data_IF_897042165802
#
_entry.id   IF_897042165802
#
_cell.length_a   1.000
_cell.length_b   1.000
_cell.length_c   1.000
_cell.angle_alpha   90.00
_cell.angle_beta   90.00
_cell.angle_gamma   90.00
#
_symmetry.space_group_name_H-M   'P 1'
#
loop_
_entity.id
_entity.type
_entity.pdbx_description
1 polymer ?
#
# COMPACT_ATOMS: atom_id res chain seq x y z
N UNK A 1 36.64 -26.19 -2.76
CA UNK A 1 36.58 -25.48 -1.17
C UNK A 1 37.29 -24.40 -1.14
N UNK A 2 37.94 -23.88 -2.25
CA UNK A 2 38.42 -22.55 -2.22
C UNK A 2 37.57 -21.05 -2.46
N UNK A 3 36.13 -21.55 -2.97
CA UNK A 3 35.28 -20.59 -3.44
C UNK A 3 34.33 -20.18 -2.18
N UNK A 4 33.91 -21.15 -1.38
CA UNK A 4 33.35 -20.61 -0.03
C UNK A 4 33.46 -19.95 0.83
N UNK A 5 35.16 -19.87 0.91
CA UNK A 5 35.95 -19.19 1.74
C UNK A 5 35.54 -17.11 1.28
N UNK A 6 35.72 -17.31 -0.02
CA UNK A 6 35.78 -15.89 -0.25
C UNK A 6 34.23 -15.26 -0.43
N UNK A 7 33.51 -15.87 -0.41
CA UNK A 7 31.78 -15.58 -0.15
C UNK A 7 31.00 -15.02 1.19
N UNK A 8 31.90 -15.98 2.15
CA UNK A 8 31.72 -15.49 3.42
C UNK A 8 32.23 -14.41 3.88
N UNK A 9 33.72 -13.85 3.04
CA UNK A 9 34.21 -12.21 3.00
C UNK A 9 33.51 -11.23 2.42
N UNK A 10 32.98 -11.68 1.59
CA UNK A 10 32.07 -10.77 0.95
C UNK A 10 31.28 -10.09 1.44
N UNK A 11 30.54 -11.33 2.31
CA UNK A 11 28.96 -11.14 3.03
C UNK A 11 29.06 -10.46 4.53
N UNK A 12 30.42 -10.53 4.97
CA UNK A 12 30.73 -10.24 5.77
C UNK A 12 31.56 -8.16 6.28
N UNK A 13 31.26 -8.27 4.41
CA UNK A 13 32.41 -6.83 4.50
C UNK A 13 31.30 -5.99 4.21
N UNK A 14 30.21 -6.48 3.33
CA UNK A 14 29.00 -5.70 3.30
C UNK A 14 28.45 -5.49 4.52
N UNK A 15 27.63 -6.87 5.13
CA UNK A 15 27.55 -6.45 6.74
C UNK A 15 28.06 -5.15 7.27
N UNK A 16 29.66 -5.07 7.20
CA UNK A 16 30.06 -3.93 7.82
C UNK A 16 30.10 -2.62 7.09
N UNK A 17 29.44 -2.46 5.85
CA UNK A 17 29.26 -1.21 5.25
C UNK A 17 28.13 -0.51 5.62
N UNK A 18 27.08 -1.59 5.92
CA UNK A 18 25.21 -1.19 5.95
C UNK A 18 25.68 -0.30 7.61
N UNK A 19 26.61 -0.85 8.18
CA UNK A 19 26.23 -0.46 9.98
C UNK A 19 27.10 0.88 10.11
N UNK A 20 28.08 1.09 9.23
CA UNK A 20 28.84 2.65 9.35
C UNK A 20 27.74 3.77 9.13
N UNK A 21 27.17 2.97 7.93
CA UNK A 21 26.55 4.43 7.25
C UNK A 21 25.13 4.64 8.13
N UNK A 22 24.57 3.45 8.89
CA UNK A 22 23.95 3.96 9.71
C UNK A 22 24.14 5.02 11.36
N UNK A 23 25.34 4.87 11.22
CA UNK A 23 25.54 5.57 12.53
C UNK A 23 26.07 7.04 12.32
N UNK A 24 26.22 7.76 10.66
CA UNK A 24 26.59 9.03 10.40
C UNK A 24 25.43 9.44 9.77
N UNK A 25 24.23 8.99 9.68
CA UNK A 25 22.84 9.74 9.13
C UNK A 25 22.19 10.40 10.04
N UNK A 26 22.75 9.91 11.17
CA UNK A 26 21.61 10.42 12.28
C UNK A 26 21.81 12.00 13.32
N UNK A 27 23.36 12.30 12.75
CA UNK A 27 23.51 13.30 13.00
C UNK A 27 23.41 14.68 12.42
N UNK A 28 23.20 14.42 10.42
CA UNK A 28 22.95 15.74 9.49
C UNK A 28 21.83 15.39 9.06
N UNK A 29 20.65 14.87 9.64
CA UNK A 29 19.42 14.82 8.78
C UNK A 29 18.46 15.59 10.22
N UNK A 30 19.12 15.75 11.28
CA UNK A 30 18.62 16.48 12.56
C UNK A 30 18.93 18.53 11.78
N UNK A 31 19.71 18.56 11.16
CA UNK A 31 20.20 20.25 11.03
C UNK A 31 19.35 20.22 9.65
N UNK A 32 19.43 19.59 8.88
CA UNK A 32 18.81 19.94 7.20
C UNK A 32 17.25 19.72 7.36
N UNK A 33 16.71 18.89 8.16
CA UNK A 33 15.00 19.14 8.94
C UNK A 33 14.61 20.71 9.10
N UNK A 34 15.64 21.35 10.09
CA UNK A 34 15.67 22.53 10.47
C UNK A 34 15.81 23.50 9.30
N UNK A 35 16.16 23.61 8.62
CA UNK A 35 16.04 24.43 7.17
C UNK A 35 15.08 24.23 6.01
N UNK A 36 14.53 23.22 5.67
CA UNK A 36 13.69 22.60 5.17
C UNK A 36 12.41 23.51 5.57
N UNK A 37 12.45 23.09 7.24
CA UNK A 37 10.68 23.51 7.86
C UNK A 37 10.75 25.40 7.29
N UNK A 38 11.75 26.07 6.97
CA UNK A 38 11.57 27.39 7.15
C UNK A 38 11.42 27.59 5.73
N UNK A 39 10.94 26.81 4.47
CA UNK A 39 10.82 27.17 3.07
C UNK A 39 9.65 26.72 2.68
N UNK A 40 8.60 25.94 3.38
CA UNK A 40 7.64 25.28 2.97
C UNK A 40 6.31 25.13 3.54
N UNK A 41 5.62 26.01 4.22
CA UNK A 41 4.66 25.97 5.48
C UNK A 41 3.43 25.10 5.28
N UNK A 42 3.17 24.65 4.46
CA UNK A 42 2.45 23.76 3.88
C UNK A 42 2.58 22.52 3.94
N UNK A 43 3.67 21.61 4.22
CA UNK A 43 4.32 20.59 4.49
C UNK A 43 3.37 20.13 5.98
N UNK A 44 2.60 19.39 5.74
CA UNK A 44 1.86 19.06 7.18
C UNK A 44 2.15 18.30 8.37
N UNK A 45 3.16 17.47 7.86
CA UNK A 45 3.96 16.33 8.68
C UNK A 45 5.57 16.24 9.12
N UNK A 46 5.99 16.49 10.09
CA UNK A 46 6.95 15.89 10.97
C UNK A 46 6.63 16.38 12.40
N UNK A 47 6.10 17.00 12.76
CA UNK A 47 6.67 17.17 13.94
C UNK A 47 4.70 17.69 15.46
N UNK A 48 3.90 17.13 14.67
CA UNK A 48 2.42 16.94 15.58
C UNK A 48 3.05 15.89 16.76
N UNK A 49 2.79 16.04 18.20
CA UNK A 49 3.06 15.45 19.22
C UNK A 49 2.01 14.21 18.98
N UNK A 50 1.15 14.51 17.92
CA UNK A 50 -0.10 13.28 17.84
C UNK A 50 0.50 11.79 16.91
N UNK A 51 1.79 12.29 16.17
CA UNK A 51 2.70 11.18 15.73
C UNK A 51 3.29 10.56 16.50
N UNK A 52 3.36 10.61 17.88
CA UNK A 52 3.99 9.52 18.73
C UNK A 52 3.55 8.15 18.88
N UNK A 53 1.83 8.55 19.32
CA UNK A 53 1.19 7.18 19.34
C UNK A 53 0.45 6.49 18.65
N UNK A 54 0.48 5.16 18.51
CA UNK A 54 -0.54 4.63 17.56
C UNK A 54 -1.85 5.04 18.00
N UNK A 55 -2.61 4.90 16.37
CA UNK A 55 -4.17 5.17 16.74
C UNK A 55 -4.74 4.09 16.59
N UNK A 56 -3.82 2.95 15.81
CA UNK A 56 -4.43 2.25 15.34
C UNK A 56 -3.96 0.78 16.34
N UNK A 57 -4.89 -0.32 16.60
CA UNK A 57 -4.23 -1.81 17.14
C UNK A 57 -4.08 -2.71 15.90
N UNK A 58 -3.58 -3.68 16.16
CA UNK A 58 -3.34 -4.65 15.36
C UNK A 58 -4.55 -5.25 14.84
N UNK A 59 -5.41 -5.64 15.59
CA UNK A 59 -6.75 -6.07 15.40
C UNK A 59 -7.82 -4.79 14.34
N UNK A 60 -7.42 -3.73 14.29
CA UNK A 60 -8.28 -2.56 13.21
C UNK A 60 -7.58 -2.60 12.13
N UNK A 61 -5.87 -2.95 12.15
CA UNK A 61 -4.96 -2.87 11.03
C UNK A 61 -5.58 -4.26 10.13
N UNK A 62 -5.98 -5.51 10.70
CA UNK A 62 -6.51 -6.70 10.57
C UNK A 62 -8.00 -6.32 9.87
N UNK A 63 -9.05 -5.66 10.62
CA UNK A 63 -10.21 -4.81 9.90
C UNK A 63 -10.05 -4.03 8.77
N UNK A 64 -9.19 -3.41 8.59
CA UNK A 64 -9.06 -2.75 8.12
C UNK A 64 -8.49 -3.19 6.34
N UNK A 65 -7.56 -4.32 6.26
CA UNK A 65 -7.74 -5.02 5.34
C UNK A 65 -8.36 -5.92 5.25
N UNK A 66 -9.46 -6.84 5.68
CA UNK A 66 -10.33 -7.29 5.32
C UNK A 66 -11.54 -6.96 4.65
N UNK A 67 -11.62 -5.57 4.93
CA UNK A 67 -12.96 -4.92 4.69
C UNK A 67 -12.59 -3.86 3.67
N UNK A 68 -11.31 -4.06 3.36
CA UNK A 68 -10.63 -3.04 2.00
C UNK A 68 -11.26 -3.74 0.92
N UNK A 69 -11.04 -5.19 0.95
CA UNK A 69 -11.27 -6.28 -0.11
C UNK A 69 -12.81 -7.12 -0.24
N UNK A 70 -13.55 -6.71 1.06
CA UNK A 70 -14.88 -7.24 1.11
C UNK A 70 -15.52 -5.78 0.48
N UNK A 71 -15.15 -5.07 0.80
CA UNK A 71 -15.84 -3.54 -0.36
C UNK A 71 -15.51 -3.89 -1.92
N UNK A 72 -14.64 -3.90 -2.19
CA UNK A 72 -13.82 -4.56 -3.60
C UNK A 72 -14.84 -5.63 -3.65
N UNK A 73 -15.32 -6.47 -3.52
CA UNK A 73 -15.81 -7.83 -4.00
C UNK A 73 -17.20 -7.24 -3.86
N UNK A 74 -17.61 -6.99 -2.72
CA UNK A 74 -19.13 -6.36 -2.86
C UNK A 74 -19.33 -5.28 -4.74
N UNK A 75 -18.97 -4.59 -4.68
CA UNK A 75 -18.26 -3.72 -5.80
C UNK A 75 -18.67 -3.87 -7.31
N UNK A 76 -17.78 -4.76 -7.20
CA UNK A 76 -17.65 -5.54 -8.36
C UNK A 76 -18.68 -6.67 -8.75
N UNK A 77 -19.05 -7.27 -7.47
CA UNK A 77 -20.17 -8.28 -7.97
C UNK A 77 -21.26 -7.54 -7.80
N UNK A 78 -21.65 -6.38 -8.34
CA UNK A 78 -22.63 -5.97 -8.74
C UNK A 78 -22.68 -4.52 -9.70
N UNK A 79 -20.75 -4.66 -10.14
CA UNK A 79 -20.56 -4.12 -11.17
C UNK A 79 -21.25 -4.46 -12.65
N UNK A 80 -21.69 -3.26 -13.31
CA UNK A 80 -22.08 -3.79 -14.76
C UNK A 80 -21.06 -3.34 -15.50
N UNK A 81 -20.17 -4.84 -16.13
CA UNK A 81 -19.33 -4.75 -17.07
C UNK A 81 -19.50 -4.17 -18.24
N UNK A 82 -20.72 -4.30 -18.83
CA UNK A 82 -21.20 -3.97 -20.04
C UNK A 82 -21.64 -2.18 -19.80
N UNK A 83 -20.99 -1.52 -18.84
CA UNK A 83 -21.43 -0.19 -18.73
C UNK A 83 -20.92 1.03 -19.82
N UNK A 84 -20.95 1.75 -20.35
CA UNK A 84 -20.60 2.34 -21.53
C UNK A 84 -19.23 3.47 -20.90
N UNK A 85 -19.51 3.75 -19.17
CA UNK A 85 -19.35 4.35 -18.85
C UNK A 85 -18.95 3.64 -17.65
N UNK A 86 -17.58 3.15 -17.26
CA UNK A 86 -17.41 2.46 -15.96
C UNK A 86 -17.33 3.17 -15.21
N UNK A 87 -16.53 4.36 -15.23
CA UNK A 87 -16.26 5.28 -13.87
C UNK A 87 -17.42 6.04 -13.41
N UNK A 88 -18.35 6.25 -14.36
CA UNK A 88 -19.75 6.45 -13.59
C UNK A 88 -20.44 4.75 -12.41
N UNK A 89 -20.03 4.00 -13.60
CA UNK A 89 -21.24 2.62 -13.01
C UNK A 89 -20.14 2.53 -11.17
N UNK A 90 -18.66 2.46 -11.48
CA UNK A 90 -18.11 2.51 -10.50
C UNK A 90 -18.84 3.54 -9.24
N UNK A 91 -18.66 4.72 -9.29
CA UNK A 91 -19.26 5.34 -8.51
C UNK A 91 -20.58 5.49 -8.04
N UNK A 92 -21.50 4.92 -8.76
CA UNK A 92 -22.49 4.51 -8.40
C UNK A 92 -22.54 2.82 -7.67
N UNK A 93 -21.99 1.96 -7.85
CA UNK A 93 -21.55 1.26 -6.81
C UNK A 93 -21.21 1.17 -5.43
N UNK A 94 -20.04 2.07 -5.35
CA UNK A 94 -19.76 3.19 -4.25
C UNK A 94 -20.35 3.68 -3.30
N UNK A 95 -21.26 4.06 -4.46
CA UNK A 95 -22.78 5.09 -3.77
C UNK A 95 -23.84 4.32 -2.63
N UNK A 96 -23.88 2.81 -3.29
CA UNK A 96 -24.79 2.03 -2.78
C UNK A 96 -23.94 1.47 -1.44
N UNK A 97 -23.09 1.36 -1.28
CA UNK A 97 -22.12 0.95 0.12
C UNK A 97 -23.25 1.40 1.80
N UNK A 98 -23.51 0.71 2.95
CA UNK A 98 -23.77 1.30 4.22
C UNK A 98 -22.43 1.93 4.53
N UNK A 99 -21.60 3.15 4.40
CA UNK A 99 -21.05 3.76 5.23
C UNK A 99 -21.30 4.83 6.45
N UNK A 100 -22.45 4.36 6.97
CA UNK A 100 -22.93 4.34 8.57
C UNK A 100 -23.43 6.69 8.45
N UNK A 101 -24.44 6.61 6.98
CA UNK A 101 -24.44 8.13 6.20
C UNK A 101 -23.13 9.14 5.71
N UNK A 102 -21.77 8.40 5.37
CA UNK A 102 -21.03 8.93 4.74
C UNK A 102 -20.95 8.48 3.27
N UNK A 103 -20.04 9.03 2.66
CA UNK A 103 -20.21 8.81 1.10
C UNK A 103 -18.53 8.91 0.78
N UNK A 104 -17.97 7.96 0.17
CA UNK A 104 -17.22 7.88 -1.05
C UNK A 104 -16.15 9.44 -1.09
N UNK A 105 -15.76 10.75 -0.80
CA UNK A 105 -15.10 11.43 -1.76
C UNK A 105 -14.27 11.49 -2.87
N UNK A 106 -14.57 11.35 -3.87
CA UNK A 106 -14.06 10.97 -5.26
C UNK A 106 -12.92 12.17 -5.72
N UNK A 107 -13.18 12.87 -5.07
CA UNK A 107 -12.03 14.21 -5.06
C UNK A 107 -10.46 13.93 -4.45
N UNK A 108 -10.87 12.98 -3.43
CA UNK A 108 -9.65 12.49 -2.34
C UNK A 108 -9.24 11.63 -3.03
N UNK A 109 -9.98 10.81 -3.45
CA UNK A 109 -9.60 9.37 -4.52
C UNK A 109 -8.62 9.46 -5.39
N UNK A 110 -6.67 9.21 -5.12
CA UNK A 110 -6.01 9.41 -6.05
C UNK A 110 -5.46 8.20 -6.52
N UNK A 111 -4.81 8.57 -7.67
CA UNK A 111 -4.22 7.24 -8.39
C UNK A 111 -2.75 7.15 -8.05
N UNK A 112 -2.28 5.85 -8.19
CA UNK A 112 -1.26 5.05 -7.68
C UNK A 112 0.05 5.96 -7.71
N UNK A 113 0.42 7.12 -7.96
CA UNK A 113 1.64 7.73 -8.52
C UNK A 113 1.45 9.07 -7.67
N UNK A 114 0.34 9.57 -7.32
CA UNK A 114 0.10 10.42 -6.36
C UNK A 114 0.17 10.01 -4.96
N UNK A 115 -0.27 8.68 -4.74
CA UNK A 115 -0.83 8.30 -3.37
C UNK A 115 0.71 7.90 -3.05
N UNK A 116 1.92 7.52 -3.56
CA UNK A 116 3.35 6.89 -3.41
C UNK A 116 4.43 8.16 -3.63
N UNK A 117 4.33 8.85 -4.16
CA UNK A 117 4.74 10.63 -3.25
C UNK A 117 4.40 10.95 -2.64
N UNK A 118 3.06 10.63 -2.20
CA UNK A 118 2.02 11.55 -1.01
C UNK A 118 2.98 10.55 0.29
N UNK A 119 2.76 9.24 0.39
CA UNK A 119 3.77 8.18 1.55
C UNK A 119 5.36 8.48 1.49
N UNK A 120 5.59 8.87 0.57
CA UNK A 120 7.41 9.37 0.38
C UNK A 120 7.35 10.67 0.95
N UNK A 121 6.50 12.07 0.59
CA UNK A 121 6.59 12.98 1.32
C UNK A 121 6.08 13.48 2.78
N UNK A 122 5.34 12.10 3.34
CA UNK A 122 4.54 12.46 4.46
C UNK A 122 5.44 11.32 5.86
N UNK A 123 6.20 10.46 5.04
CA UNK A 123 6.86 9.56 5.62
C UNK A 123 8.41 10.14 6.29
N UNK A 124 9.08 9.08 7.45
CA UNK A 124 10.09 9.04 7.19
C UNK A 124 10.78 8.64 6.14
N UNK A 125 11.86 8.71 6.07
CA UNK A 125 12.98 7.87 4.82
C UNK A 125 12.80 6.28 5.85
N UNK A 126 13.03 6.07 7.02
CA UNK A 126 13.35 4.65 7.47
C UNK A 126 11.67 3.90 7.35
N UNK A 127 10.57 4.88 7.62
CA UNK A 127 9.42 4.28 7.36
C UNK A 127 8.80 4.28 5.88
N UNK A 128 8.82 4.67 5.07
CA UNK A 128 9.02 4.73 3.82
C UNK A 128 9.41 3.51 3.47
N UNK A 129 10.62 3.10 3.54
CA UNK A 129 11.95 2.22 3.00
C UNK A 129 11.23 0.73 3.32
N UNK A 130 10.22 0.76 4.07
CA UNK A 130 9.13 -1.11 4.20
C UNK A 130 8.39 -0.80 3.25
N UNK A 131 7.78 0.46 2.70
CA UNK A 131 6.60 0.69 1.88
C UNK A 131 7.12 0.50 0.09
N UNK A 132 8.89 0.75 0.23
CA UNK A 132 8.80 0.99 -1.32
C UNK A 132 9.87 -0.83 -1.07
N UNK A 133 10.27 -1.35 -0.33
CA UNK A 133 10.72 -2.81 -0.63
C UNK A 133 9.27 -3.34 -0.40
N UNK A 134 8.50 -3.59 -0.09
CA UNK A 134 7.05 -4.55 -0.38
C UNK A 134 6.49 -4.33 -2.05
N UNK A 135 6.43 -2.87 -2.52
CA UNK A 135 6.09 -2.54 -3.89
C UNK A 135 7.35 -2.97 -4.32
N UNK A 136 8.53 -3.04 -4.35
CA UNK A 136 9.35 -3.83 -5.41
C UNK A 136 9.34 -5.01 -5.47
N UNK A 137 9.30 -5.95 -4.03
CA UNK A 137 8.74 -7.14 -3.90
C UNK A 137 7.35 -7.81 -4.75
N UNK A 138 6.66 -6.43 -4.60
CA UNK A 138 5.03 -7.04 -5.18
C UNK A 138 5.19 -7.24 -7.36
N UNK A 139 6.15 -6.97 -7.72
CA UNK A 139 6.95 -6.80 -9.23
C UNK A 139 7.02 -8.18 -9.43
N UNK A 140 7.32 -9.05 -8.39
CA UNK A 140 7.95 -10.62 -8.67
C UNK A 140 7.54 -11.52 -7.73
N UNK A 141 6.18 -11.09 -7.85
CA UNK A 141 5.27 -12.25 -6.70
C UNK A 141 5.06 -13.66 -7.55
N UNK A 142 5.59 -14.69 -6.72
CA UNK A 142 6.22 -16.25 -7.94
C UNK A 142 4.65 -17.22 -6.90
N UNK A 143 4.68 -16.74 -5.68
CA UNK A 143 3.55 -17.26 -4.75
C UNK A 143 3.17 -16.69 -3.66
N UNK A 144 1.79 -16.45 -3.13
CA UNK A 144 1.32 -15.75 -2.71
C UNK A 144 1.85 -16.03 -0.79
N UNK A 145 2.37 -16.93 -0.78
CA UNK A 145 2.13 -17.75 0.93
C UNK A 145 3.83 -17.18 1.14
N UNK A 146 4.70 -17.40 0.00
CA UNK A 146 6.32 -16.89 0.19
C UNK A 146 6.10 -15.30 0.35
N UNK A 147 5.14 -14.17 -0.59
CA UNK A 147 5.19 -12.90 -0.55
C UNK A 147 4.54 -12.62 1.01
N UNK A 148 3.22 -13.22 1.50
CA UNK A 148 3.12 -12.70 2.85
C UNK A 148 4.04 -13.38 3.92
N UNK A 149 4.61 -14.22 3.91
CA UNK A 149 6.05 -14.65 4.89
C UNK A 149 6.87 -13.44 4.98
N UNK A 150 7.36 -12.94 3.85
CA UNK A 150 8.41 -11.61 3.62
C UNK A 150 7.90 -10.84 4.20
N UNK A 151 6.33 -10.12 4.17
CA UNK A 151 5.09 -8.91 4.20
C UNK A 151 5.89 -9.38 5.69
N UNK A 152 4.92 -10.37 6.40
CA UNK A 152 5.08 -10.57 7.94
C UNK A 152 6.44 -10.32 8.80
N UNK A 153 7.52 -10.94 8.15
CA UNK A 153 8.86 -10.48 8.60
C UNK A 153 9.03 -9.28 8.57
N UNK A 154 8.78 -8.10 7.30
CA UNK A 154 9.00 -6.94 7.53
C UNK A 154 8.17 -5.90 8.32
N UNK A 155 6.75 -6.61 8.90
CA UNK A 155 5.81 -6.60 9.60
C UNK A 155 7.03 -5.94 11.25
N UNK A 156 6.97 -7.52 11.54
CA UNK A 156 7.69 -7.75 12.90
C UNK A 156 8.74 -6.71 13.17
N UNK A 157 9.54 -6.37 11.81
CA UNK A 157 10.84 -5.55 11.87
C UNK A 157 10.29 -4.09 11.95
N UNK A 158 9.28 -3.76 11.29
CA UNK A 158 9.10 -2.21 11.35
C UNK A 158 8.25 -1.86 12.87
N UNK A 159 7.67 -3.22 13.76
CA UNK A 159 7.56 -3.42 15.22
C UNK A 159 8.58 -2.90 15.78
N UNK A 160 9.82 -3.30 15.37
CA UNK A 160 10.81 -3.16 16.56
C UNK A 160 11.43 -1.84 16.06
N UNK A 161 10.97 -0.96 14.77
CA UNK A 161 12.52 -0.07 14.48
C UNK A 161 11.15 1.66 14.25
N UNK A 162 10.04 1.35 14.39
CA UNK A 162 8.98 2.34 14.05
C UNK A 162 8.24 2.34 15.18
N UNK A 163 7.60 3.81 15.37
CA UNK A 163 6.65 4.10 16.54
C UNK A 163 5.51 4.94 15.84
N UNK A 164 4.51 4.85 16.44
CA UNK A 164 3.52 5.99 16.46
C UNK A 164 2.95 5.49 14.86
N UNK A 165 2.55 6.83 14.47
CA UNK A 165 1.48 6.85 13.04
C UNK A 165 2.40 6.31 12.01
N UNK A 166 3.50 6.75 12.04
CA UNK A 166 4.43 5.50 10.77
C UNK A 166 4.61 4.07 10.97
N UNK A 167 4.40 3.97 11.83
CA UNK A 167 4.25 2.83 12.79
C UNK A 167 2.75 2.18 12.19
N UNK A 168 1.75 2.53 12.59
CA UNK A 168 0.58 2.13 11.78
C UNK A 168 0.01 2.37 10.36
N UNK A 169 1.07 3.86 9.63
CA UNK A 169 0.52 3.56 8.39
C UNK A 169 1.17 2.31 7.53
N UNK A 170 2.69 1.99 7.73
CA UNK A 170 3.23 0.88 7.70
C UNK A 170 3.03 -0.40 7.57
N UNK A 171 2.03 -0.74 9.18
CA UNK A 171 1.27 -1.56 9.16
C UNK A 171 0.44 -2.15 8.42
N UNK A 172 -0.39 -0.87 7.87
CA UNK A 172 -1.55 -1.11 7.29
C UNK A 172 -1.46 -1.06 6.06
N UNK A 173 -0.29 -0.59 4.85
CA UNK A 173 -0.21 -0.95 3.90
C UNK A 173 0.72 -2.54 4.08
N UNK A 174 1.50 -2.81 4.75
CA UNK A 174 1.58 -3.90 4.46
C UNK A 174 0.94 -5.48 5.08
N UNK A 175 -0.34 -5.01 5.51
CA UNK A 175 -1.44 -5.88 6.03
C UNK A 175 -2.08 -5.57 4.65
N UNK A 176 -2.87 -4.90 3.91
CA UNK A 176 -3.47 -4.40 2.63
C UNK A 176 -2.82 -5.29 1.86
N UNK A 177 -1.39 -5.12 1.56
CA UNK A 177 -0.46 -5.99 0.60
C UNK A 177 -0.86 -7.19 0.48
N UNK A 178 -0.64 -7.99 1.89
CA UNK A 178 -0.60 -9.41 1.85
C UNK A 178 -2.41 -9.84 1.62
N UNK A 179 -3.29 -8.89 1.86
CA UNK A 179 -4.90 -9.40 1.62
C UNK A 179 -4.79 -9.80 0.05
N UNK A 180 -4.43 -8.10 -0.21
CA UNK A 180 -4.81 -7.94 -1.76
C UNK A 180 -4.28 -8.52 -2.73
N UNK A 181 -2.61 -9.25 -2.45
CA UNK A 181 -2.17 -10.38 -3.01
C UNK A 181 -2.87 -11.42 -3.43
N UNK A 182 -3.28 -12.06 -1.80
CA UNK A 182 -4.92 -12.72 -2.17
C UNK A 182 -6.01 -12.75 -3.09
N UNK A 183 -6.61 -11.50 -3.11
CA UNK A 183 -7.87 -10.88 -3.98
C UNK A 183 -7.55 -10.76 -5.09
N UNK A 184 -6.32 -10.23 -5.40
CA UNK A 184 -6.13 -9.74 -7.25
C UNK A 184 -5.45 -10.95 -7.99
N UNK A 185 -4.09 -11.75 -7.38
CA UNK A 185 -3.83 -12.89 -8.25
C UNK A 185 -4.26 -13.85 -8.43
N UNK A 186 -4.17 -14.93 -9.35
CA UNK A 186 -4.61 -15.73 -9.68
C UNK A 186 -4.54 -17.07 -8.36
N UNK A 187 -5.38 -18.05 -9.12
CA UNK A 187 -4.80 -19.37 -8.28
C UNK A 187 -3.90 -19.99 -7.92
N UNK A 188 -3.54 -19.98 -9.22
CA UNK A 188 -1.91 -20.61 -9.39
C UNK A 188 -1.19 -20.08 -8.82
N UNK A 189 -0.98 -18.77 -8.40
CA UNK A 189 0.17 -18.15 -7.33
C UNK A 189 -0.45 -18.03 -6.03
N UNK A 190 -1.42 -19.28 -5.58
CA UNK A 190 -1.71 -19.19 -4.11
C UNK A 190 -3.10 -17.91 -3.64
N UNK A 191 -3.31 -17.33 -4.99
CA UNK A 191 -4.48 -15.76 -4.89
C UNK A 191 -5.98 -17.00 -4.90
N UNK A 192 -6.73 -16.40 -5.01
CA UNK A 192 -8.31 -16.36 -5.00
C UNK A 192 -8.91 -16.28 -6.78
N UNK A 193 -8.43 -15.56 -7.23
CA UNK A 193 -8.68 -15.72 -8.49
C UNK A 193 -9.90 -14.74 -9.16
N UNK A 194 -10.63 -14.17 -7.95
CA UNK A 194 -11.50 -13.41 -8.23
C UNK A 194 -11.15 -11.63 -8.93
N UNK A 195 -10.14 -11.25 -8.57
CA UNK A 195 -9.49 -9.66 -9.06
C UNK A 195 -9.06 -10.25 -10.51
N UNK A 196 -8.30 -11.73 -10.95
CA UNK A 196 -7.85 -12.05 -12.13
C UNK A 196 -9.25 -11.66 -13.06
N UNK A 197 -10.76 -12.33 -12.91
CA UNK A 197 -11.58 -12.22 -13.65
C UNK A 197 -12.44 -10.54 -13.39
N UNK A 198 -12.18 -9.98 -12.78
CA UNK A 198 -12.24 -8.65 -12.26
C UNK A 198 -11.59 -7.88 -14.06
N UNK A 199 -10.28 -7.89 -13.44
CA UNK A 199 -9.33 -7.44 -14.63
C UNK A 199 -9.71 -7.96 -16.08
N UNK A 200 -9.85 -9.13 -16.22
CA UNK A 200 -9.97 -9.66 -17.57
C UNK A 200 -11.50 -8.78 -18.02
N UNK A 201 -12.38 -8.57 -17.48
CA UNK A 201 -13.71 -8.31 -17.75
C UNK A 201 -13.23 -6.94 -18.43
N UNK A 202 -12.87 -5.94 -17.00
CA UNK A 202 -12.24 -4.21 -17.38
C UNK A 202 -11.66 -4.59 -18.82
N UNK A 203 -10.78 -5.47 -18.73
CA UNK A 203 -9.56 -5.39 -19.83
C UNK A 203 -9.69 -6.72 -21.06
N UNK A 204 -11.01 -6.86 -21.78
CA UNK A 204 -11.16 -7.73 -22.49
C UNK A 204 -10.14 -8.30 -23.59
N UNK A 205 -9.78 -6.82 -23.84
CA UNK A 205 -8.42 -7.35 -25.13
C UNK A 205 -6.95 -7.40 -24.70
N UNK A 206 -6.98 -7.28 -23.38
CA UNK A 206 -5.55 -7.87 -22.76
C UNK A 206 -5.06 -8.75 -23.14
N UNK A 207 -4.00 -9.10 -23.79
CA UNK A 207 -3.67 -10.57 -23.41
C UNK A 207 -2.97 -11.03 -21.95
N UNK A 208 -3.76 -11.58 -21.42
CA UNK A 208 -3.01 -12.11 -19.78
C UNK A 208 -2.20 -13.21 -20.78
N UNK A 209 -0.76 -13.39 -20.74
CA UNK A 209 -0.02 -14.26 -21.32
C UNK A 209 0.24 -15.50 -19.79
N UNK A 210 0.17 -16.22 -20.18
CA UNK A 210 0.49 -17.30 -19.47
C UNK A 210 1.47 -17.26 -18.22
N UNK A 211 2.67 -16.22 -18.44
CA UNK A 211 2.74 -15.98 -17.31
C UNK A 211 2.90 -14.19 -16.69
N UNK A 212 1.31 -14.28 -16.00
CA UNK A 212 0.83 -13.11 -15.20
C UNK A 212 1.13 -11.56 -15.16
N UNK A 213 2.71 -11.11 -15.67
CA UNK A 213 3.04 -9.97 -16.20
C UNK A 213 2.00 -9.18 -16.80
N UNK A 214 1.04 -9.00 -16.71
CA UNK A 214 -0.01 -7.96 -16.91
C UNK A 214 0.66 -6.80 -16.05
N UNK A 215 1.41 -5.93 -16.28
CA UNK A 215 1.74 -4.32 -15.72
C UNK A 215 0.59 -3.72 -14.75
N UNK A 216 -0.34 -3.89 -15.02
CA UNK A 216 -1.58 -3.25 -14.11
C UNK A 216 -1.72 -4.07 -13.21
N UNK A 217 -1.04 -5.59 -12.70
CA UNK A 217 -1.82 -6.31 -11.78
C UNK A 217 -0.86 -5.27 -10.14
N UNK A 218 0.82 -5.25 -10.78
CA UNK A 218 1.30 -4.69 -9.74
C UNK A 218 0.90 -3.05 -9.42
N UNK A 219 0.96 -2.29 -10.26
CA UNK A 219 -0.03 -0.63 -10.48
C UNK A 219 -1.38 -0.96 -9.49
N UNK A 220 -2.28 -2.22 -9.39
CA UNK A 220 -3.60 -2.36 -8.53
C UNK A 220 -2.88 -3.26 -7.15
N UNK A 221 -2.34 -3.65 -7.21
CA UNK A 221 -1.64 -3.68 -5.69
C UNK A 221 -1.16 -2.99 -4.81
N UNK A 222 -0.10 -2.47 -5.42
CA UNK A 222 0.27 -1.40 -4.89
C UNK A 222 -0.56 0.16 -4.56
N UNK A 223 -1.90 0.32 -5.62
CA UNK A 223 -2.59 1.16 -5.38
C UNK A 223 -3.48 0.77 -3.81
N UNK A 224 -3.85 -0.29 -4.00
CA UNK A 224 -4.40 -0.86 -2.91
C UNK A 224 -3.92 -0.38 -1.56
N UNK A 225 -2.56 -0.97 -1.46
CA UNK A 225 -1.47 -0.65 -0.17
C UNK A 225 -1.48 0.42 -0.04
N UNK A 226 -1.19 1.36 -0.93
CA UNK A 226 -0.60 2.60 -0.76
C UNK A 226 -2.17 3.89 -0.16
N UNK A 227 -2.98 3.57 -1.15
CA UNK A 227 -4.14 4.05 -0.81
C UNK A 227 -4.56 3.74 0.79
N UNK A 228 -4.45 2.77 1.28
CA UNK A 228 -4.60 2.32 2.81
C UNK A 228 -4.02 2.97 3.69
N UNK A 229 -2.86 2.99 3.29
CA UNK A 229 -1.28 3.90 3.80
C UNK A 229 -1.68 5.01 4.36
N UNK A 230 -1.97 6.00 2.90
CA UNK A 230 -2.53 7.74 2.95
C UNK A 230 -3.86 7.61 3.70
N UNK A 231 -4.95 6.90 3.93
CA UNK A 231 -6.15 6.68 4.80
C UNK A 231 -5.49 6.42 6.33
N UNK A 232 -4.74 6.04 6.38
CA UNK A 232 -3.98 5.61 7.87
C UNK A 232 -3.92 7.08 8.20
N UNK A 233 -2.92 7.32 7.41
CA UNK A 233 -2.22 9.26 7.76
C UNK A 233 -3.44 10.05 8.06
N UNK A 234 -4.56 9.97 7.07
CA UNK A 234 -5.23 11.15 7.55
C UNK A 234 -6.16 10.76 8.55
N UNK A 235 -6.44 9.21 8.78
CA UNK A 235 -7.02 9.70 10.32
C UNK A 235 -6.44 9.52 11.33
N UNK A 236 -5.23 9.62 11.40
CA UNK A 236 -4.00 9.59 12.13
C UNK A 236 -4.04 11.26 12.75
N UNK A 237 -3.90 12.16 11.71
CA UNK A 237 -3.89 13.14 11.81
C UNK A 237 -5.38 14.31 11.75
N UNK A 238 -6.50 13.90 10.93
CA UNK A 238 -7.33 14.67 11.26
C UNK A 238 -8.61 14.39 12.33
N UNK A 239 -7.78 12.98 13.04
CA UNK A 239 -8.99 12.84 14.42
C UNK A 239 -10.39 12.33 14.25
N UNK A 240 -10.90 12.31 12.99
CA UNK A 240 -12.25 12.84 12.69
C UNK A 240 -13.20 11.63 12.38
N UNK A 241 -11.75 10.61 10.88
CA UNK A 241 -12.56 9.86 10.12
C UNK A 241 -12.99 8.59 10.23
N UNK A 242 -13.73 8.42 10.39
CA UNK A 242 -14.29 6.48 10.89
C UNK A 242 -13.61 6.10 9.61
N UNK A 243 -13.55 4.86 10.36
CA UNK A 243 -12.33 3.63 10.09
C UNK A 243 -12.81 3.26 8.21
N UNK A 244 -14.67 2.73 8.72
CA UNK A 244 -15.20 2.58 7.28
C UNK A 244 -15.04 3.66 6.43
N UNK A 245 -15.61 4.97 6.50
CA UNK A 245 -15.38 5.56 4.66
C UNK A 245 -13.79 5.51 4.85
N UNK A 246 -12.53 5.72 5.24
CA UNK A 246 -11.45 5.52 4.91
C UNK A 246 -11.26 4.23 4.14
N UNK A 247 -11.36 2.78 4.72
CA UNK A 247 -11.10 2.17 3.96
C UNK A 247 -12.38 1.73 2.45
N UNK A 248 -13.29 2.59 2.52
CA UNK A 248 -14.09 2.92 1.35
C UNK A 248 -13.38 3.17 -0.12
N UNK A 249 -12.71 4.30 0.55
CA UNK A 249 -12.32 5.50 0.04
C UNK A 249 -10.53 4.56 -0.46
N UNK A 250 -9.79 4.30 0.06
CA UNK A 250 -8.84 3.29 -0.27
C UNK A 250 -9.48 2.17 -1.10
N UNK A 251 -10.13 1.25 -0.78
CA UNK A 251 -11.09 0.36 -1.80
C UNK A 251 -11.65 0.83 -3.35
N UNK A 252 -11.76 2.16 -3.22
CA UNK A 252 -12.20 3.37 -4.40
C UNK A 252 -10.84 3.11 -5.32
N UNK A 253 -9.98 4.32 -4.54
CA UNK A 253 -9.04 4.26 -5.29
C UNK A 253 -8.26 3.13 -6.28
N UNK A 254 -8.29 1.81 -5.47
CA UNK A 254 -7.86 0.83 -6.07
C UNK A 254 -8.81 0.22 -7.43
N UNK A 255 -9.85 0.19 -7.26
CA UNK A 255 -11.12 -0.30 -8.24
C UNK A 255 -10.77 1.15 -9.45
N UNK A 256 -10.92 2.48 -9.18
CA UNK A 256 -10.71 2.99 -10.18
C UNK A 256 -9.07 3.07 -11.14
N UNK A 257 -7.76 3.11 -10.06
CA UNK A 257 -6.60 1.76 -10.67
C UNK A 257 -7.04 0.63 -11.20
N UNK A 258 -7.94 -0.35 -11.09
CA UNK A 258 -8.10 -1.45 -11.57
C UNK A 258 -8.71 -1.24 -12.89
N UNK A 259 -9.59 0.12 -13.15
CA UNK A 259 -10.41 0.41 -14.28
C UNK A 259 -9.60 0.58 -15.37
N UNK A 260 -8.52 1.86 -15.12
CA UNK A 260 -7.28 2.23 -15.52
C UNK A 260 -5.76 2.00 -15.93
N UNK A 261 -5.43 0.55 -15.33
CA UNK A 261 -4.42 0.06 -15.54
C UNK A 261 -4.23 -0.63 -16.87
N UNK A 262 -5.03 -1.01 -17.56
CA UNK A 262 -5.26 -1.39 -18.77
C UNK A 262 -4.97 -0.58 -19.71
N UNK A 263 -4.83 0.79 -19.40
CA UNK A 263 -4.45 2.27 -20.62
C UNK A 263 -3.02 2.45 -20.56
N UNK A 264 -2.64 2.27 -19.64
CA UNK A 264 -0.74 2.04 -19.66
C UNK A 264 -0.15 1.05 -20.76
#
# INVERSE_FOLDING_TARGET
MRTHKKMKQIVAMLFSIAIITLLFACNKESSRIKEEINQNPNTLYRTSEECTKRHFTDEQINWIADNHNAILETVFNNFDFSSDNKEAELHNQFSQLDLQGDTVNWAEVKGYEETFNMLKEQLSSNAYSYIEQAFTLSSDIEDVAEFNQIISTMQMEAKSALIGCELDCVLTTLEVFKKSAYFWLPEELGGSGKGTLILQQLHPNTTFQARWKWPGWNTVLASDAGSAGIGCLVVAFSGGVGLLPMVASAAGSSALTALTAGRI
#
